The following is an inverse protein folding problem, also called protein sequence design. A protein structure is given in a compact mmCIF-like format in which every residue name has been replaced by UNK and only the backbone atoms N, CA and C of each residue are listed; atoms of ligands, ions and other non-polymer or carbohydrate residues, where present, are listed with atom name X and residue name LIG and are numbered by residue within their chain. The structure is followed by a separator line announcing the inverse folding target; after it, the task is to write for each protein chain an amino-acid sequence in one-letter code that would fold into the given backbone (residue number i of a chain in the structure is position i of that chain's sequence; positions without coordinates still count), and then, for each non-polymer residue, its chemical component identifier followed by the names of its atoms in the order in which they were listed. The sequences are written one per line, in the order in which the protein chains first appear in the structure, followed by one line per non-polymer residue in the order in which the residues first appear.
data_IF_354547234760
#
_entry.id   IF_354547234760
#
_cell.length_a   1.000
_cell.length_b   1.000
_cell.length_c   1.000
_cell.angle_alpha   90.00
_cell.angle_beta   90.00
_cell.angle_gamma   90.00
#
_symmetry.space_group_name_H-M   'P 1'
#
loop_
_entity.id
_entity.type
_entity.pdbx_description
1 polymer ?
#
# COMPACT_ATOMS: atom_id res chain seq x y z
N UNK A 1 -14.60 -67.42 18.95
CA UNK A 1 -13.64 -66.71 18.59
C UNK A 1 -14.39 -64.97 18.04
N UNK A 2 -13.53 -64.22 18.90
CA UNK A 2 -12.23 -63.82 19.16
C UNK A 2 -12.74 -62.78 20.62
N UNK A 3 -11.20 -63.01 21.25
CA UNK A 3 -10.91 -62.42 22.94
C UNK A 3 -11.16 -61.23 23.14
N UNK A 4 -11.78 -60.97 24.03
CA UNK A 4 -11.67 -59.56 24.81
C UNK A 4 -10.81 -59.73 25.87
N UNK A 5 -9.65 -59.42 26.36
CA UNK A 5 -9.17 -59.46 26.86
C UNK A 5 -8.03 -58.39 27.00
N UNK A 6 -7.78 -57.47 28.21
CA UNK A 6 -7.09 -57.03 28.79
C UNK A 6 -6.18 -56.04 28.46
N UNK A 7 -5.88 -54.22 28.65
CA UNK A 7 -4.91 -54.23 30.23
C UNK A 7 -5.15 -52.68 30.98
N UNK A 8 -5.80 -52.46 31.77
CA UNK A 8 -5.02 -50.75 32.53
C UNK A 8 -3.40 -51.14 32.31
N UNK A 9 -2.87 -49.59 32.45
CA UNK A 9 -1.97 -49.43 33.69
C UNK A 9 -1.01 -48.25 33.41
N UNK A 10 -0.56 -47.25 34.50
CA UNK A 10 0.30 -46.72 34.47
C UNK A 10 0.17 -45.32 34.28
N UNK A 11 -0.20 -44.01 35.15
CA UNK A 11 0.63 -42.59 34.63
C UNK A 11 2.38 -43.21 35.38
N UNK A 12 3.14 -42.91 34.33
CA UNK A 12 4.48 -42.55 35.10
C UNK A 12 4.71 -40.80 35.08
N UNK A 13 5.12 -40.53 36.00
CA UNK A 13 5.72 -39.72 36.44
C UNK A 13 7.22 -39.27 35.97
N UNK A 14 7.68 -38.44 34.73
CA UNK A 14 8.63 -37.93 34.67
C UNK A 14 8.99 -36.57 34.41
N UNK A 15 9.76 -36.30 35.71
CA UNK A 15 10.15 -35.08 35.41
C UNK A 15 10.88 -35.22 34.18
N UNK A 16 10.34 -33.58 32.94
CA UNK A 16 11.76 -33.53 32.37
C UNK A 16 12.16 -32.07 32.31
N UNK A 17 13.06 -31.55 32.73
CA UNK A 17 14.09 -29.66 32.78
C UNK A 17 13.73 -29.82 31.05
N UNK A 18 13.30 -28.68 30.69
CA UNK A 18 13.70 -27.92 29.35
C UNK A 18 13.97 -26.56 29.79
N UNK A 19 15.10 -26.02 29.21
CA UNK A 19 15.45 -24.62 29.60
C UNK A 19 14.54 -23.91 29.04
N UNK A 20 14.99 -22.30 29.42
CA UNK A 20 14.60 -21.23 28.59
C UNK A 20 15.33 -20.80 27.87
N UNK A 21 14.78 -21.14 26.15
CA UNK A 21 15.88 -20.94 25.33
C UNK A 21 15.22 -21.23 23.86
N UNK A 22 13.48 -20.92 24.08
CA UNK A 22 12.91 -20.52 23.09
C UNK A 22 13.00 -18.84 22.35
N UNK A 23 13.80 -18.62 21.46
CA UNK A 23 13.74 -17.17 20.81
C UNK A 23 12.64 -17.07 20.44
N UNK A 24 11.79 -15.92 20.90
CA UNK A 24 10.36 -15.66 20.60
C UNK A 24 10.56 -15.25 18.66
N UNK A 25 10.44 -16.44 17.94
CA UNK A 25 10.53 -16.75 16.29
C UNK A 25 9.60 -16.23 16.08
N UNK A 26 9.46 -14.84 15.53
CA UNK A 26 8.03 -13.66 15.56
C UNK A 26 7.00 -15.00 14.42
N UNK A 27 5.74 -14.61 15.10
CA UNK A 27 4.73 -15.46 14.08
C UNK A 27 4.53 -14.92 12.97
N UNK A 28 4.46 -15.89 11.77
CA UNK A 28 3.94 -15.67 10.55
C UNK A 28 2.27 -14.71 10.31
N UNK A 29 2.33 -13.53 9.64
CA UNK A 29 1.18 -12.70 9.35
C UNK A 29 -0.14 -14.17 9.09
N UNK A 30 -1.38 -13.37 9.52
CA UNK A 30 -2.87 -13.92 9.68
C UNK A 30 -3.06 -14.03 8.33
N UNK A 31 -4.21 -14.95 8.19
CA UNK A 31 -4.74 -14.89 6.64
C UNK A 31 -5.43 -13.41 6.61
N UNK A 32 -5.46 -12.48 5.18
CA UNK A 32 -6.03 -11.66 5.05
C UNK A 32 -7.49 -11.81 4.80
N UNK A 33 -8.50 -11.06 5.66
CA UNK A 33 -10.08 -11.23 5.91
C UNK A 33 -11.07 -9.75 5.21
N UNK A 34 -12.18 -10.58 4.59
CA UNK A 34 -12.35 -9.48 3.96
C UNK A 34 -12.37 -9.46 2.82
N UNK A 35 -11.75 -10.90 1.79
CA UNK A 35 -11.36 -10.36 0.35
C UNK A 35 -12.58 -10.88 -0.11
N UNK A 36 -12.48 -10.05 -1.70
CA UNK A 36 -13.72 -10.04 -2.92
C UNK A 36 -13.37 -10.66 -3.99
N UNK A 37 -13.78 -10.90 -4.87
CA UNK A 37 -13.69 -10.87 -6.49
C UNK A 37 -14.48 -10.54 -7.23
N UNK A 38 -14.34 -9.41 -7.83
CA UNK A 38 -15.18 -8.74 -8.89
C UNK A 38 -14.99 -8.42 -10.40
N UNK A 39 -15.66 -9.21 -11.29
CA UNK A 39 -15.29 -8.45 -12.73
C UNK A 39 -15.09 -7.36 -12.89
N UNK A 40 -14.06 -7.01 -13.68
CA UNK A 40 -13.96 -5.35 -14.20
C UNK A 40 -13.72 -5.81 -15.30
N UNK A 41 -13.72 -6.65 -16.01
CA UNK A 41 -14.27 -6.35 -17.71
C UNK A 41 -14.48 -7.74 -18.00
N UNK A 42 -14.17 -8.07 -19.52
CA UNK A 42 -14.09 -9.48 -20.18
C UNK A 42 -12.97 -10.53 -19.80
N UNK A 43 -11.78 -9.35 -19.43
CA UNK A 43 -10.27 -10.28 -19.58
C UNK A 43 -9.86 -9.60 -17.69
N UNK A 44 -10.24 -9.18 -17.12
CA UNK A 44 -9.93 -8.47 -15.87
C UNK A 44 -11.02 -9.16 -14.70
N UNK A 45 -10.30 -9.11 -13.56
CA UNK A 45 -10.70 -9.56 -12.23
C UNK A 45 -10.25 -8.27 -11.28
N UNK A 46 -10.77 -7.76 -10.44
CA UNK A 46 -10.40 -6.82 -9.25
C UNK A 46 -10.45 -7.66 -7.87
N UNK A 47 -9.29 -8.21 -7.84
CA UNK A 47 -9.12 -8.97 -6.04
C UNK A 47 -8.83 -7.71 -5.43
N UNK A 48 -9.55 -7.77 -4.22
CA UNK A 48 -9.59 -7.04 -2.85
C UNK A 48 -9.61 -7.76 -1.40
N UNK A 49 -8.81 -6.82 -0.37
CA UNK A 49 -8.89 -7.22 1.20
C UNK A 49 -8.48 -6.40 2.12
N UNK A 50 -8.90 -6.56 3.47
CA UNK A 50 -8.69 -5.74 4.75
C UNK A 50 -7.47 -6.03 4.82
N UNK A 51 -6.34 -4.80 5.08
CA UNK A 51 -4.83 -4.88 5.57
C UNK A 51 -4.72 -5.37 6.55
N UNK A 52 -3.81 -5.88 6.86
CA UNK A 52 -3.33 -6.37 8.35
C UNK A 52 -2.25 -5.18 8.19
N UNK A 53 -1.58 -5.10 9.95
CA UNK A 53 -0.52 -4.77 10.47
C UNK A 53 0.42 -5.85 10.59
N UNK A 54 1.71 -5.23 10.50
CA UNK A 54 3.55 -6.12 9.92
C UNK A 54 3.65 -6.56 8.48
N UNK A 55 2.60 -5.67 7.59
CA UNK A 55 2.81 -6.80 6.61
C UNK A 55 3.69 -6.40 5.85
N UNK A 56 4.98 -6.71 5.12
CA UNK A 56 5.65 -5.85 4.32
C UNK A 56 4.76 -6.22 2.61
N UNK A 57 4.22 -7.54 2.03
CA UNK A 57 3.58 -7.64 1.04
C UNK A 57 2.04 -8.44 1.23
N UNK A 58 1.16 -8.17 0.03
CA UNK A 58 0.19 -9.22 -0.10
C UNK A 58 0.56 -10.12 -1.52
N UNK A 59 0.59 -11.57 -1.53
CA UNK A 59 0.23 -12.02 -2.94
C UNK A 59 -0.94 -12.58 -3.34
N UNK A 60 -1.16 -12.66 -4.75
CA UNK A 60 -2.57 -12.85 -4.57
C UNK A 60 -2.48 -13.81 -5.51
N UNK A 61 -2.87 -15.16 -5.55
CA UNK A 61 -3.23 -16.37 -6.68
C UNK A 61 -4.39 -16.47 -6.71
N UNK A 62 -4.43 -17.20 -8.15
CA UNK A 62 -5.35 -17.72 -9.23
C UNK A 62 -5.58 -19.34 -8.86
N UNK A 63 -6.57 -19.89 -8.24
CA UNK A 63 -6.09 -21.22 -7.75
C UNK A 63 -4.64 -21.66 -6.95
N UNK A 64 -4.02 -22.11 -7.65
CA UNK A 64 -2.77 -22.65 -7.49
C UNK A 64 -1.32 -21.59 -7.78
N UNK A 65 -1.79 -20.78 -8.35
CA UNK A 65 -0.97 -20.06 -9.22
C UNK A 65 -0.53 -18.36 -8.46
N UNK A 66 0.65 -18.14 -8.45
CA UNK A 66 0.57 -16.73 -7.79
C UNK A 66 0.38 -16.06 -9.41
N UNK A 67 -0.62 -15.14 -9.10
CA UNK A 67 -0.93 -13.84 -10.37
C UNK A 67 -0.33 -12.88 -10.08
N UNK A 68 0.16 -12.33 -8.75
CA UNK A 68 0.78 -10.99 -8.45
C UNK A 68 1.48 -10.72 -7.18
N UNK A 69 2.04 -10.09 -6.45
CA UNK A 69 2.56 -9.36 -5.77
C UNK A 69 2.55 -7.71 -5.58
N UNK A 70 1.55 -7.07 -4.29
CA UNK A 70 1.32 -6.40 -4.09
C UNK A 70 2.48 -5.30 -2.60
N UNK A 71 2.35 -4.69 -2.72
CA UNK A 71 3.12 -3.84 -1.20
C UNK A 71 1.94 -3.88 -0.11
N UNK A 72 2.68 -3.90 1.06
CA UNK A 72 1.72 -4.31 2.07
C UNK A 72 0.76 -2.92 2.86
N UNK A 73 0.82 -1.70 1.56
CA UNK A 73 0.02 -0.74 1.81
C UNK A 73 -1.59 -0.96 0.64
N UNK A 74 -1.03 -2.15 -0.53
CA UNK A 74 -2.34 -2.39 -1.07
C UNK A 74 -3.53 -3.37 -0.65
N UNK A 75 -4.49 -2.83 -1.12
CA UNK A 75 -5.81 -3.19 -0.82
C UNK A 75 -6.63 -4.17 -1.67
N UNK A 76 -5.81 -4.11 -2.70
CA UNK A 76 -6.44 -4.28 -4.43
C UNK A 76 -5.40 -5.27 -5.33
N UNK A 77 -5.69 -5.98 -6.16
CA UNK A 77 -5.19 -5.77 -7.49
C UNK A 77 -5.60 -6.19 -8.61
N UNK A 78 -5.20 -5.93 -9.96
CA UNK A 78 -6.10 -6.01 -11.11
C UNK A 78 -5.61 -7.12 -11.60
N UNK A 79 -6.08 -8.17 -11.68
CA UNK A 79 -6.01 -9.25 -12.52
C UNK A 79 -6.24 -9.48 -13.83
N UNK A 80 -5.00 -9.26 -14.76
CA UNK A 80 -5.70 -9.53 -16.18
C UNK A 80 -5.50 -10.17 -16.96
N UNK A 81 -5.37 -10.25 -18.45
CA UNK A 81 -5.56 -11.42 -19.56
C UNK A 81 -6.41 -12.36 -19.25
N UNK A 82 -7.29 -12.53 -18.55
CA UNK A 82 -8.19 -13.60 -18.02
C UNK A 82 -9.36 -13.69 -19.64
N UNK A 83 -9.54 -15.35 -19.43
CA UNK A 83 -10.35 -15.42 -20.76
C UNK A 83 -12.19 -15.27 -20.07
N UNK A 84 -12.17 -14.71 -20.86
CA UNK A 84 -13.94 -14.25 -21.59
C UNK A 84 -14.57 -15.76 -20.56
N UNK A 85 -15.98 -15.49 -19.84
CA UNK A 85 -17.07 -16.31 -19.96
C UNK A 85 -16.42 -17.59 -19.15
N UNK A 86 -15.38 -16.95 -18.12
CA UNK A 86 -14.53 -17.90 -16.94
C UNK A 86 -14.72 -17.48 -15.40
N UNK A 87 -15.11 -18.96 -15.18
CA UNK A 87 -14.96 -18.82 -13.91
C UNK A 87 -13.72 -19.18 -13.14
N UNK A 88 -12.94 -17.76 -12.22
CA UNK A 88 -11.65 -17.64 -11.70
C UNK A 88 -12.44 -18.18 -9.80
N UNK A 89 -10.72 -18.67 -9.10
CA UNK A 89 -11.09 -18.66 -7.82
C UNK A 89 -9.85 -18.35 -7.21
N UNK A 90 -9.66 -16.99 -6.76
CA UNK A 90 -8.86 -16.38 -6.18
C UNK A 90 -8.23 -16.54 -4.29
N UNK A 91 -7.37 -16.14 -3.73
CA UNK A 91 -6.86 -16.43 -2.59
C UNK A 91 -6.08 -15.14 -2.23
N UNK A 92 -5.35 -15.04 -1.20
CA UNK A 92 -4.69 -13.90 -0.60
C UNK A 92 -4.04 -14.25 0.27
N UNK A 93 -2.55 -13.87 0.25
CA UNK A 93 -1.86 -14.55 1.46
C UNK A 93 -0.88 -13.09 2.08
N UNK A 94 -0.61 -13.01 3.18
CA UNK A 94 0.39 -12.03 3.69
C UNK A 94 1.70 -12.11 3.43
N UNK A 95 2.77 -11.55 3.45
CA UNK A 95 4.35 -11.92 4.14
C UNK A 95 4.79 -10.63 4.54
N UNK A 96 5.51 -11.01 5.85
CA UNK A 96 6.27 -9.94 6.92
C UNK A 96 7.04 -9.40 6.45
N UNK A 97 8.08 -8.23 7.25
CA UNK A 97 9.55 -7.99 6.87
C UNK A 97 10.40 -9.12 6.81
N UNK A 98 10.34 -10.19 7.21
CA UNK A 98 11.58 -11.35 7.34
C UNK A 98 11.32 -12.24 6.53
N UNK A 99 9.85 -12.21 5.53
CA UNK A 99 9.41 -12.79 4.42
C UNK A 99 8.95 -14.30 4.68
N UNK A 100 8.46 -14.38 6.33
CA UNK A 100 7.52 -15.42 6.09
C UNK A 100 5.76 -15.16 5.59
N UNK A 101 5.34 -16.04 4.99
CA UNK A 101 4.39 -16.03 4.38
C UNK A 101 2.97 -16.61 5.02
N UNK A 102 2.06 -16.08 5.41
CA UNK A 102 0.98 -16.43 6.33
C UNK A 102 0.31 -17.79 5.47
N UNK A 103 -0.97 -18.15 5.94
CA UNK A 103 -1.75 -18.69 5.02
C UNK A 103 -2.50 -18.33 4.15
N UNK A 104 -3.41 -18.78 3.24
CA UNK A 104 -4.43 -18.36 2.09
C UNK A 104 -5.56 -17.88 3.29
N UNK A 105 -6.36 -16.55 2.18
CA UNK A 105 -7.91 -15.78 2.83
C UNK A 105 -8.60 -17.25 2.30
N UNK A 106 -9.48 -17.19 2.44
CA UNK A 106 -10.98 -17.73 2.37
C UNK A 106 -11.35 -17.91 0.84
N UNK A 107 -11.65 -18.56 -0.36
CA UNK A 107 -11.55 -18.27 -1.26
C UNK A 107 -13.26 -17.40 -2.22
N UNK A 108 -12.40 -17.02 -2.84
CA UNK A 108 -12.93 -16.09 -3.61
C UNK A 108 -13.48 -16.22 -4.77
N UNK A 109 -15.19 -15.83 -5.67
CA UNK A 109 -14.91 -16.05 -7.18
C UNK A 109 -15.47 -15.38 -8.20
N UNK A 110 -14.98 -15.15 -8.91
CA UNK A 110 -15.42 -14.42 -10.00
C UNK A 110 -15.57 -15.13 -11.11
N UNK A 111 -16.71 -14.54 -12.17
CA UNK A 111 -16.99 -14.86 -13.58
C UNK A 111 -16.89 -13.66 -14.65
N UNK A 112 -15.47 -13.84 -15.34
CA UNK A 112 -15.73 -12.69 -16.22
C UNK A 112 -16.85 -12.87 -17.14
N UNK A 113 -17.43 -11.57 -17.94
CA UNK A 113 -18.30 -11.56 -18.83
C UNK A 113 -17.84 -12.38 -19.76
N UNK A 114 -18.68 -12.25 -21.15
CA UNK A 114 -18.11 -12.65 -22.27
C UNK A 114 -17.94 -11.11 -22.83
N UNK A 115 -16.84 -11.57 -23.81
CA UNK A 115 -16.18 -10.91 -24.47
C UNK A 115 -17.03 -10.05 -25.64
N UNK A 116 -16.87 -8.86 -25.71
CA UNK A 116 -17.41 -8.00 -26.69
C UNK A 116 -16.28 -7.54 -28.18
N UNK A 117 -16.05 -7.78 -29.05
CA UNK A 117 -14.35 -7.43 -29.69
C UNK A 117 -14.96 -6.13 -30.48
N UNK A 118 -16.02 -5.83 -30.45
CA UNK A 118 -16.11 -4.96 -31.52
C UNK A 118 -16.82 -3.49 -30.50
N UNK A 119 -17.29 -3.60 -29.04
CA UNK A 119 -16.86 -2.25 -28.24
C UNK A 119 -16.06 -1.41 -28.33
N UNK A 120 -16.26 -0.34 -28.50
CA UNK A 120 -15.52 0.59 -28.84
C UNK A 120 -16.23 2.12 -27.88
N UNK A 121 -17.63 2.13 -27.14
CA UNK A 121 -18.16 2.67 -26.66
C UNK A 121 -17.80 2.34 -25.40
N UNK A 122 -16.87 3.99 -24.44
CA UNK A 122 -17.18 4.46 -23.33
C UNK A 122 -18.29 4.24 -22.83
N UNK A 123 -18.37 3.92 -20.92
CA UNK A 123 -19.64 4.10 -20.66
C UNK A 123 -19.61 5.89 -20.54
N UNK A 124 -21.17 6.03 -20.39
CA UNK A 124 -21.41 7.65 -19.67
C UNK A 124 -20.68 7.60 -17.99
N UNK A 125 -19.99 8.96 -18.31
CA UNK A 125 -19.55 9.15 -16.86
C UNK A 125 -20.67 9.28 -15.45
N UNK A 126 -20.30 8.78 -14.09
CA UNK A 126 -21.21 8.36 -13.43
C UNK A 126 -21.89 9.73 -13.10
N UNK A 127 -22.99 9.75 -12.62
CA UNK A 127 -23.79 11.08 -11.82
C UNK A 127 -22.76 11.45 -10.80
N UNK A 128 -23.56 12.40 -9.97
CA UNK A 128 -22.90 13.48 -9.01
C UNK A 128 -22.77 12.03 -7.79
N UNK A 129 -21.27 12.08 -7.57
CA UNK A 129 -20.83 11.57 -6.30
C UNK A 129 -21.28 12.25 -5.11
N UNK A 130 -21.45 11.83 -4.00
CA UNK A 130 -22.35 11.75 -2.81
C UNK A 130 -21.21 10.91 -1.63
N UNK A 131 -21.44 11.36 -0.36
CA UNK A 131 -20.43 10.34 0.96
C UNK A 131 -20.58 10.97 2.15
N UNK A 132 -20.37 10.79 2.89
CA UNK A 132 -19.88 10.55 4.30
C UNK A 132 -18.66 10.28 4.84
N UNK A 133 -18.36 10.72 5.94
CA UNK A 133 -17.02 9.59 7.50
C UNK A 133 -18.10 8.66 7.29
N UNK A 134 -17.08 7.53 7.24
CA UNK A 134 -18.09 5.93 7.93
C UNK A 134 -17.15 5.44 9.40
N UNK A 135 -16.61 6.51 10.02
CA UNK A 135 -15.38 6.41 10.99
C UNK A 135 -14.43 7.34 10.59
N UNK A 136 -13.32 6.89 11.27
CA UNK A 136 -11.91 7.76 11.43
C UNK A 136 -11.15 7.27 10.18
N UNK A 137 -11.65 5.79 9.62
CA UNK A 137 -10.27 5.48 8.81
C UNK A 137 -11.08 4.14 7.42
N UNK A 138 -12.52 4.87 7.58
CA UNK A 138 -13.16 4.54 6.07
C UNK A 138 -14.31 5.71 5.79
N UNK A 139 -14.98 6.03 4.35
CA UNK A 139 -15.57 6.96 3.76
C UNK A 139 -16.62 6.14 3.15
N UNK A 140 -17.97 6.45 3.29
CA UNK A 140 -18.74 5.89 1.99
C UNK A 140 -19.53 7.01 1.36
N UNK A 141 -19.34 6.11 -0.07
CA UNK A 141 -19.38 6.88 -1.87
C UNK A 141 -20.65 6.11 -1.93
N UNK A 142 -21.51 7.16 -2.69
CA UNK A 142 -22.62 7.05 -3.43
C UNK A 142 -22.79 7.66 -4.77
N UNK A 143 -23.21 7.09 -5.81
CA UNK A 143 -23.20 7.58 -7.19
C UNK A 143 -24.36 7.40 -8.20
N UNK A 144 -24.91 8.39 -8.82
CA UNK A 144 -25.88 7.64 -9.42
C UNK A 144 -24.94 6.73 -10.84
N UNK A 145 -25.79 5.64 -11.07
CA UNK A 145 -25.17 4.63 -12.16
C UNK A 145 -25.30 5.67 -13.35
N UNK A 146 -24.14 5.24 -14.04
CA UNK A 146 -23.38 5.32 -15.54
C UNK A 146 -24.77 4.56 -16.62
N UNK A 147 -24.36 4.81 -17.80
CA UNK A 147 -24.99 3.92 -18.83
C UNK A 147 -24.01 3.59 -19.59
N UNK A 148 -24.57 2.55 -21.10
CA UNK A 148 -23.41 2.00 -21.46
C UNK A 148 -24.69 1.66 -22.79
N UNK A 149 -23.60 1.03 -23.77
CA UNK A 149 -24.75 0.69 -24.86
C UNK A 149 -24.91 -1.13 -24.86
N UNK A 150 -24.15 -1.36 -24.10
CA UNK A 150 -24.03 -2.86 -23.77
C UNK A 150 -24.07 -3.12 -22.16
N UNK A 151 -23.43 -2.82 -21.45
CA UNK A 151 -23.55 -2.89 -19.81
C UNK A 151 -22.46 -2.48 -19.30
N UNK A 152 -22.77 -1.79 -18.17
CA UNK A 152 -21.73 -1.17 -17.24
C UNK A 152 -21.12 -2.67 -16.27
N UNK A 153 -19.90 -3.23 -16.34
CA UNK A 153 -19.29 -4.27 -15.66
C UNK A 153 -18.93 -4.02 -14.27
N UNK A 154 -18.46 -2.66 -14.13
CA UNK A 154 -17.52 -2.50 -12.72
C UNK A 154 -17.91 -0.64 -12.85
N UNK A 155 -17.60 -0.25 -11.33
CA UNK A 155 -17.29 0.91 -11.00
C UNK A 155 -15.77 0.84 -10.53
N UNK A 156 -14.87 1.84 -10.74
CA UNK A 156 -13.56 2.15 -10.44
C UNK A 156 -13.77 3.41 -9.48
N UNK A 157 -13.15 3.08 -8.03
CA UNK A 157 -13.01 4.31 -7.14
C UNK A 157 -11.61 4.79 -7.55
N UNK A 158 -11.62 6.06 -7.50
CA UNK A 158 -10.01 6.69 -7.82
C UNK A 158 -9.73 7.64 -6.49
N UNK A 159 -8.61 7.85 -6.01
CA UNK A 159 -8.04 8.65 -5.16
C UNK A 159 -6.93 9.34 -5.40
N UNK A 160 -6.83 10.70 -6.02
CA UNK A 160 -5.52 11.57 -6.52
C UNK A 160 -5.14 11.12 -7.79
N UNK A 161 -6.05 10.66 -8.32
CA UNK A 161 -5.79 9.06 -9.82
C UNK A 161 -5.21 8.04 -10.03
N UNK A 162 -4.97 7.51 -8.10
CA UNK A 162 -5.07 6.08 -8.68
C UNK A 162 -6.39 5.68 -8.14
N UNK A 163 -6.71 4.42 -8.63
CA UNK A 163 -7.24 3.26 -8.26
C UNK A 163 -7.26 2.96 -7.10
N UNK A 164 -8.19 2.96 -6.13
CA UNK A 164 -8.02 2.36 -4.75
C UNK A 164 -8.99 1.72 -4.32
N UNK A 165 -10.34 1.29 -5.26
CA UNK A 165 -11.48 0.49 -5.35
C UNK A 165 -11.98 -0.20 -6.54
N UNK A 166 -12.95 -0.98 -6.64
CA UNK A 166 -13.92 -1.28 -7.51
C UNK A 166 -14.69 -1.97 -6.73
N UNK A 167 -15.98 -1.97 -7.96
CA UNK A 167 -17.41 -2.52 -7.22
C UNK A 167 -17.69 -3.07 -8.48
N UNK A 168 -18.64 -3.61 -8.13
CA UNK A 168 -19.69 -4.95 -10.10
C UNK A 168 -20.58 -3.76 -10.37
N UNK A 169 -20.73 -3.55 -11.32
CA UNK A 169 -21.49 -2.51 -12.42
C UNK A 169 -23.09 -2.58 -11.60
N UNK A 170 -23.54 -3.60 -10.61
CA UNK A 170 -25.04 -3.45 -10.41
C UNK A 170 -25.45 -2.31 -8.86
N UNK A 171 -23.49 -2.02 -8.33
CA UNK A 171 -23.30 -1.67 -6.99
C UNK A 171 -23.17 0.14 -7.59
N UNK A 172 -23.83 1.01 -6.84
CA UNK A 172 -23.74 2.45 -6.94
C UNK A 172 -23.63 3.30 -5.73
N UNK A 173 -23.05 2.33 -4.40
CA UNK A 173 -22.49 2.77 -3.24
C UNK A 173 -21.16 1.99 -2.81
N UNK A 174 -20.15 2.05 -2.58
CA UNK A 174 -19.77 1.51 -1.78
C UNK A 174 -18.67 2.25 -0.10
N UNK A 175 -18.05 1.43 0.82
CA UNK A 175 -17.12 1.86 2.03
C UNK A 175 -15.95 1.94 1.14
N UNK A 176 -15.59 2.57 1.31
CA UNK A 176 -13.51 3.15 1.33
C UNK A 176 -12.98 2.80 2.39
N UNK A 177 -12.57 1.88 2.50
CA UNK A 177 -11.78 1.08 3.73
C UNK A 177 -9.92 1.98 3.71
N UNK A 178 -9.32 1.86 4.64
CA UNK A 178 -7.65 1.83 5.04
C UNK A 178 -7.48 3.43 5.10
N UNK A 179 -8.23 4.24 4.59
CA UNK A 179 -7.94 5.71 5.06
C UNK A 179 -7.15 6.50 6.42
N UNK A 180 -7.21 7.18 6.06
CA UNK A 180 -6.24 7.91 7.57
C UNK A 180 -7.10 8.52 8.28
N UNK A 181 -7.44 8.75 9.81
CA UNK A 181 -7.92 9.97 10.26
C UNK A 181 -7.91 11.50 10.07
N UNK A 182 -9.09 11.68 10.30
CA UNK A 182 -9.25 13.28 10.19
C UNK A 182 -8.54 14.08 8.68
N UNK A 183 -8.06 12.90 8.07
CA UNK A 183 -7.84 13.35 6.87
C UNK A 183 -8.80 13.73 5.64
N UNK A 184 -8.35 14.72 4.87
CA UNK A 184 -9.45 15.18 3.28
C UNK A 184 -9.35 14.41 2.16
N UNK A 185 -9.50 13.59 1.87
CA UNK A 185 -9.62 13.05 0.12
C UNK A 185 -10.39 13.72 -0.91
N UNK A 186 -10.28 13.39 -1.40
CA UNK A 186 -10.88 13.95 -3.29
C UNK A 186 -11.14 12.66 -3.72
N UNK A 187 -12.01 11.98 -4.22
CA UNK A 187 -12.47 10.78 -4.57
C UNK A 187 -13.27 11.12 -6.35
N UNK A 188 -13.01 10.21 -7.18
CA UNK A 188 -13.67 10.13 -8.39
C UNK A 188 -14.29 8.85 -8.78
N UNK A 189 -15.01 8.71 -9.46
CA UNK A 189 -15.85 7.01 -9.70
C UNK A 189 -15.53 7.06 -10.88
N UNK A 190 -15.53 6.32 -12.14
CA UNK A 190 -15.14 5.72 -13.10
C UNK A 190 -16.24 4.71 -13.61
N UNK A 191 -17.02 4.03 -14.65
CA UNK A 191 -17.26 3.30 -15.35
C UNK A 191 -16.82 2.81 -15.84
N UNK A 192 -16.71 1.15 -16.24
CA UNK A 192 -15.95 0.42 -17.24
C UNK A 192 -16.96 -0.50 -17.58
N UNK A 193 -16.92 -1.15 -18.83
CA UNK A 193 -17.71 -2.23 -19.45
C UNK A 193 -16.82 -3.38 -19.95
N UNK A 194 -17.36 -4.37 -19.99
CA UNK A 194 -16.58 -5.85 -20.91
C UNK A 194 -15.58 -5.69 -21.48
N UNK A 195 -15.84 -5.01 -22.54
CA UNK A 195 -14.78 -4.78 -23.53
C UNK A 195 -13.59 -3.77 -23.02
N UNK A 196 -13.16 -3.34 -22.08
CA UNK A 196 -12.20 -2.62 -20.97
C UNK A 196 -12.41 -1.14 -21.22
N UNK A 197 -13.09 -0.62 -21.74
CA UNK A 197 -13.47 0.91 -22.03
C UNK A 197 -14.27 1.53 -21.03
N UNK A 198 -13.19 2.88 -20.37
CA UNK A 198 -13.44 3.47 -19.22
C UNK A 198 -14.11 4.38 -19.49
N UNK A 199 -14.78 5.11 -18.75
CA UNK A 199 -16.02 6.61 -19.17
C UNK A 199 -15.25 7.42 -18.58
N UNK A 200 -15.21 9.16 -18.68
CA UNK A 200 -14.91 10.04 -18.36
C UNK A 200 -14.85 9.67 -16.57
N UNK A 201 -14.13 10.50 -15.87
CA UNK A 201 -14.66 10.51 -14.43
C UNK A 201 -15.85 11.44 -14.05
N UNK A 202 -16.88 11.07 -13.18
CA UNK A 202 -17.73 11.76 -12.51
C UNK A 202 -16.94 12.90 -12.05
N UNK A 203 -17.96 13.56 -11.17
CA UNK A 203 -17.55 14.85 -10.32
C UNK A 203 -16.95 14.44 -9.42
N UNK A 204 -16.06 15.28 -8.79
CA UNK A 204 -15.14 14.77 -7.35
C UNK A 204 -15.66 14.94 -6.41
N UNK A 205 -16.14 13.95 -5.12
CA UNK A 205 -16.05 13.88 -4.18
C UNK A 205 -15.64 14.19 -3.14
N UNK A 206 -15.47 15.87 -2.31
CA UNK A 206 -14.16 15.70 -1.29
C UNK A 206 -14.78 15.10 0.26
N UNK A 207 -14.25 14.67 0.59
CA UNK A 207 -14.47 14.26 2.23
C UNK A 207 -13.44 14.20 3.32
N UNK A 208 -13.95 14.73 4.29
CA UNK A 208 -12.60 14.36 5.51
C UNK A 208 -13.39 12.82 5.93
N UNK A 209 -12.65 12.37 6.49
CA UNK A 209 -12.39 11.01 7.85
C UNK A 209 -12.89 11.50 8.71
N UNK A 210 -13.40 10.73 9.81
CA UNK A 210 -13.42 11.54 11.34
C UNK A 210 -12.61 11.62 11.70
N UNK A 211 -12.24 12.53 13.25
CA UNK A 211 -10.94 12.40 13.61
C UNK A 211 -10.75 11.14 14.32
N UNK A 212 -9.20 10.26 14.72
CA UNK A 212 -9.42 9.70 15.40
C UNK A 212 -7.71 9.66 15.44
N UNK A 213 -6.94 8.20 16.25
CA UNK A 213 -5.78 8.85 16.42
C UNK A 213 -4.95 8.05 15.25
N UNK A 214 -4.29 8.65 14.61
CA UNK A 214 -2.59 8.68 13.59
C UNK A 214 -1.38 9.05 14.22
N UNK A 215 -0.87 7.42 14.52
CA UNK A 215 0.33 7.56 14.69
C UNK A 215 1.35 8.38 14.41
N UNK A 216 0.91 8.55 13.28
CA UNK A 216 1.75 10.15 12.16
C UNK A 216 3.03 9.20 11.92
N UNK A 217 3.68 7.81 12.40
CA UNK A 217 4.80 7.40 12.15
C UNK A 217 4.44 6.37 10.67
N UNK A 218 3.40 6.09 10.34
CA UNK A 218 2.67 5.36 9.11
C UNK A 218 3.34 6.57 8.10
N UNK A 219 2.97 7.45 8.11
CA UNK A 219 3.61 8.73 7.10
C UNK A 219 5.01 9.53 6.79
N UNK A 220 5.89 9.64 8.22
CA UNK A 220 6.90 9.97 8.28
C UNK A 220 7.64 8.82 7.35
N UNK A 221 9.13 9.05 6.76
CA UNK A 221 9.95 8.57 6.30
C UNK A 221 10.51 7.72 7.74
N UNK A 222 10.84 6.57 7.22
CA UNK A 222 11.52 5.46 8.80
C UNK A 222 13.14 5.62 8.21
N UNK A 223 13.67 4.97 9.19
CA UNK A 223 15.04 4.89 9.33
C UNK A 223 16.16 5.95 8.91
N UNK A 224 15.12 7.44 8.77
CA UNK A 224 16.15 8.39 8.46
C UNK A 224 17.66 8.31 9.33
N UNK A 225 18.82 8.59 8.22
CA UNK A 225 19.86 8.63 8.57
C UNK A 225 20.27 10.13 7.76
N UNK A 226 20.79 10.84 8.18
CA UNK A 226 21.65 11.64 7.91
C UNK A 226 23.25 11.77 8.39
N UNK A 227 24.50 12.04 7.05
CA UNK A 227 25.89 12.01 7.03
C UNK A 227 26.43 12.70 6.38
N UNK A 228 27.66 13.51 6.56
CA UNK A 228 28.11 14.37 5.77
C UNK A 228 29.38 14.12 4.82
N UNK A 229 29.45 14.00 4.16
CA UNK A 229 30.77 14.09 3.00
C UNK A 229 31.76 14.70 2.54
N UNK A 230 32.90 14.95 2.21
CA UNK A 230 33.33 16.12 1.60
C UNK A 230 33.73 15.26 -0.09
N UNK A 231 33.82 16.47 -1.12
CA UNK A 231 33.97 16.38 -2.44
C UNK A 231 34.18 17.61 -2.95
N UNK A 232 35.51 17.52 -3.74
CA UNK A 232 35.73 18.54 -4.39
C UNK A 232 36.25 20.10 -3.63
N UNK A 233 36.53 20.32 -2.53
CA UNK A 233 36.62 21.14 -1.64
C UNK A 233 35.34 21.45 -0.65
N UNK A 234 34.58 20.94 -1.59
CA UNK A 234 32.73 21.16 -0.75
C UNK A 234 32.07 20.28 0.05
N UNK A 235 31.49 20.29 0.97
CA UNK A 235 30.71 19.23 2.13
C UNK A 235 29.40 19.79 1.16
N UNK A 236 28.71 18.28 1.34
CA UNK A 236 27.34 17.86 1.44
C UNK A 236 26.72 17.18 2.07
N UNK A 237 25.60 16.89 2.30
CA UNK A 237 24.76 16.17 3.28
C UNK A 237 23.85 15.26 2.44
N UNK A 238 24.59 13.69 2.72
CA UNK A 238 24.05 12.41 2.76
C UNK A 238 22.81 11.87 3.25
N UNK A 239 21.64 11.73 2.94
CA UNK A 239 19.94 11.20 2.93
C UNK A 239 19.88 9.84 2.67
N UNK A 240 19.74 9.27 3.86
CA UNK A 240 19.15 7.30 3.22
C UNK A 240 17.63 7.61 4.36
N UNK A 241 16.45 6.71 3.51
CA UNK A 241 15.24 6.92 4.04
C UNK A 241 14.72 5.27 3.45
N UNK A 242 13.66 4.95 4.21
CA UNK A 242 12.72 4.09 3.85
C UNK A 242 11.52 5.14 3.85
N UNK A 243 11.13 4.75 2.39
CA UNK A 243 9.65 5.27 2.12
C UNK A 243 8.24 5.24 3.19
N UNK A 244 7.52 5.81 3.59
CA UNK A 244 6.59 5.31 4.46
C UNK A 244 5.15 4.56 3.55
N UNK A 245 4.94 3.64 4.17
CA UNK A 245 3.85 2.88 4.08
C UNK A 245 2.83 3.23 3.57
N UNK A 246 2.16 3.65 2.75
CA UNK A 246 0.75 4.32 2.13
C UNK A 246 0.50 4.02 1.29
N UNK A 247 -0.73 4.16 1.00
CA UNK A 247 -1.57 3.35 -0.17
C UNK A 247 -0.92 4.00 -1.48
N UNK A 248 -0.22 3.43 -2.31
CA UNK A 248 0.42 4.03 -3.70
C UNK A 248 1.75 4.42 -3.11
N UNK A 249 2.26 4.57 -4.78
CA UNK A 249 3.83 5.07 -4.53
C UNK A 249 4.25 6.74 -3.98
N UNK A 250 5.06 6.51 -2.89
CA UNK A 250 5.73 8.70 -2.88
C UNK A 250 6.37 8.82 -3.59
N UNK A 251 6.06 9.44 -4.94
CA UNK A 251 7.04 9.70 -5.89
C UNK A 251 7.79 11.65 -5.60
N UNK A 252 7.16 11.89 -4.54
CA UNK A 252 8.00 13.41 -4.42
C UNK A 252 8.30 13.40 -2.62
N UNK A 253 9.48 14.25 -2.26
CA UNK A 253 9.66 14.31 -0.77
C UNK A 253 10.31 15.57 -0.23
N UNK A 254 9.80 16.39 0.34
CA UNK A 254 10.14 18.03 1.01
C UNK A 254 11.46 17.93 1.96
N UNK A 255 12.65 18.25 1.84
CA UNK A 255 13.62 18.49 2.71
C UNK A 255 13.85 19.97 3.54
N UNK A 256 13.76 19.51 4.73
CA UNK A 256 14.05 20.52 5.02
C UNK A 256 15.07 20.91 5.97
N UNK A 257 16.35 22.01 5.69
CA UNK A 257 17.59 22.25 6.68
C UNK A 257 17.61 23.31 6.64
N UNK A 258 17.54 23.24 8.14
CA UNK A 258 17.46 24.70 9.60
C UNK A 258 16.61 25.20 9.21
N UNK A 259 15.26 24.63 9.54
CA UNK A 259 13.83 24.72 9.35
C UNK A 259 13.38 25.53 8.12
N UNK A 260 14.18 25.67 6.81
CA UNK A 260 13.92 26.24 5.93
C UNK A 260 13.40 24.59 4.88
N UNK A 261 12.46 24.75 3.66
CA UNK A 261 12.34 23.91 2.78
C UNK A 261 13.40 24.10 2.03
N UNK A 262 14.68 23.20 1.48
CA UNK A 262 15.57 23.75 0.70
C UNK A 262 15.39 22.89 -0.74
N UNK A 263 14.68 21.96 -0.66
CA UNK A 263 14.06 21.49 -2.10
C UNK A 263 13.34 20.37 -2.15
N UNK A 264 12.55 20.21 -3.05
CA UNK A 264 11.79 18.90 -3.33
C UNK A 264 12.32 18.08 -4.18
N UNK A 265 12.63 17.06 -4.13
CA UNK A 265 12.77 15.42 -4.70
C UNK A 265 12.08 14.97 -5.45
N UNK A 266 12.01 14.91 -6.84
CA UNK A 266 10.59 14.69 -7.39
C UNK A 266 11.29 13.28 -8.23
N UNK A 267 10.74 12.05 -8.06
CA UNK A 267 11.39 11.28 -8.83
C UNK A 267 10.51 10.88 -9.93
N UNK A 268 11.26 11.80 -11.52
CA UNK A 268 11.13 10.74 -12.74
C UNK A 268 10.70 9.21 -13.60
N UNK A 269 11.28 8.81 -12.09
CA UNK A 269 11.31 7.20 -12.75
C UNK A 269 10.76 6.07 -11.94
N UNK A 270 10.76 4.84 -11.97
CA UNK A 270 9.95 3.96 -10.40
C UNK A 270 11.19 5.04 -9.62
N UNK A 271 10.06 5.06 -8.59
CA UNK A 271 10.71 5.58 -7.55
C UNK A 271 11.41 3.99 -6.48
N UNK A 272 12.15 4.00 -5.43
CA UNK A 272 12.56 2.87 -4.96
C UNK A 272 11.51 2.97 -3.93
N UNK A 273 11.24 1.28 -3.70
CA UNK A 273 10.65 1.14 -2.24
C UNK A 273 11.06 0.90 -1.22
N UNK A 274 12.38 -0.09 -0.74
CA UNK A 274 13.00 -0.50 0.20
C UNK A 274 14.14 0.68 0.96
N UNK A 275 14.49 1.49 0.18
CA UNK A 275 15.01 2.27 0.72
C UNK A 275 15.95 3.81 -0.50
N UNK A 276 15.67 4.35 -0.39
CA UNK A 276 16.08 5.80 -0.83
C UNK A 276 17.06 6.37 -0.38
N UNK A 277 17.97 7.03 -1.02
CA UNK A 277 18.76 7.83 -0.72
C UNK A 277 18.98 9.76 -1.72
N UNK A 278 19.52 10.33 -1.33
CA UNK A 278 20.08 11.74 -1.62
C UNK A 278 20.76 12.54 -0.96
N UNK A 279 21.93 13.12 -1.79
CA UNK A 279 23.29 13.63 -1.48
C UNK A 279 22.65 15.45 -2.18
N UNK A 280 23.19 16.21 -1.60
CA UNK A 280 23.12 18.03 -1.63
C UNK A 280 23.91 18.48 -1.10
N UNK A 281 25.10 19.64 -1.78
CA UNK A 281 25.41 20.30 -1.40
C UNK A 281 24.98 21.43 -0.44
N UNK A 282 26.02 21.68 1.35
CA UNK A 282 25.73 22.59 2.26
C UNK A 282 26.82 23.42 1.89
N UNK A 283 27.96 23.82 1.73
CA UNK A 283 28.73 25.04 1.82
C UNK A 283 30.18 23.93 1.58
N UNK A 284 31.19 25.01 1.77
CA UNK A 284 32.96 24.89 2.28
C UNK A 284 33.15 25.11 3.43
N UNK A 285 32.01 25.54 4.48
CA UNK A 285 32.68 25.73 5.75
C UNK A 285 32.90 24.34 6.37
N UNK A 286 33.80 24.16 7.20
CA UNK A 286 34.06 23.41 8.14
C UNK A 286 33.51 23.52 9.43
N UNK A 287 33.08 22.36 10.12
CA UNK A 287 32.10 22.63 11.71
C UNK A 287 30.98 23.33 11.66
N UNK A 288 30.55 23.24 10.31
CA UNK A 288 29.04 23.94 10.29
C UNK A 288 28.32 22.80 10.44
N UNK A 289 27.43 22.88 12.16
CA UNK A 289 26.24 22.66 12.11
C UNK A 289 24.51 22.45 11.22
N UNK A 290 24.31 21.48 11.18
CA UNK A 290 22.97 21.72 10.31
C UNK A 290 22.21 20.91 10.59
N UNK A 291 20.85 21.07 10.36
CA UNK A 291 19.23 20.20 11.30
C UNK A 291 18.79 20.05 10.03
N UNK A 292 18.68 18.64 9.68
CA UNK A 292 17.44 17.83 8.79
C UNK A 292 16.94 17.25 9.14
N UNK A 293 15.62 17.36 8.09
CA UNK A 293 14.40 16.41 8.44
C UNK A 293 13.87 16.43 6.88
N UNK A 294 12.75 15.27 6.37
CA UNK A 294 12.38 15.32 5.37
C UNK A 294 11.03 14.90 5.53
N UNK A 295 10.20 14.89 4.63
CA UNK A 295 8.31 14.29 4.68
C UNK A 295 8.13 13.56 3.07
N UNK A 296 7.39 13.10 3.16
CA UNK A 296 7.11 12.63 1.84
C UNK A 296 5.43 13.50 1.41
N UNK A 297 5.40 13.59 -0.15
CA UNK A 297 3.97 14.00 -0.34
C UNK A 297 3.04 12.10 -0.46
N UNK A 298 2.13 12.07 0.09
CA UNK A 298 1.07 11.09 0.09
C UNK A 298 0.67 10.70 -1.49
N UNK A 299 0.00 9.68 -1.77
CA UNK A 299 -0.52 9.21 -2.89
C UNK A 299 -1.96 10.32 -2.84
N UNK A 300 -2.77 10.51 -1.92
CA UNK A 300 -3.80 11.39 -1.87
C UNK A 300 -3.33 12.53 -1.91
N UNK A 301 -2.28 13.35 -2.12
CA UNK A 301 -1.56 14.56 -2.70
C UNK A 301 -1.44 15.72 -1.33
N UNK A 302 -1.67 15.05 -0.01
CA UNK A 302 -1.41 15.85 1.30
C UNK A 302 -0.17 15.32 1.52
N UNK A 303 0.73 16.05 2.60
CA UNK A 303 2.04 16.06 3.11
C UNK A 303 2.30 15.23 4.15
N UNK A 304 2.51 14.13 4.49
CA UNK A 304 3.10 13.54 5.69
C UNK A 304 3.61 14.33 6.78
N UNK A 305 3.96 13.45 7.91
CA UNK A 305 4.82 13.75 9.28
C UNK A 305 6.08 13.81 8.61
N UNK A 306 6.99 15.00 9.56
CA UNK A 306 8.47 14.76 9.39
C UNK A 306 9.07 13.73 9.88
N UNK A 307 10.03 13.51 9.47
CA UNK A 307 10.86 12.56 10.17
C UNK A 307 11.36 13.14 11.17
N UNK A 308 11.86 12.24 12.59
CA UNK A 308 13.00 13.08 13.30
C UNK A 308 13.88 13.80 13.29
N UNK A 309 13.97 15.18 13.46
CA UNK A 309 15.39 15.65 12.97
C UNK A 309 16.84 15.24 13.18
N UNK A 310 17.74 15.29 12.59
CA UNK A 310 19.10 14.86 12.68
C UNK A 310 19.79 15.77 12.52
N UNK A 311 20.66 16.30 13.41
CA UNK A 311 21.94 16.95 13.41
C UNK A 311 23.27 16.58 13.20
N UNK A 312 23.49 16.86 11.53
CA UNK A 312 25.27 16.66 10.86
C UNK A 312 25.92 18.04 11.24
N UNK A 313 27.27 17.36 11.12
CA UNK A 313 27.84 18.88 10.96
C UNK A 313 29.40 18.61 10.23
N UNK A 314 29.55 19.23 9.40
CA UNK A 314 30.50 19.41 8.25
C UNK A 314 32.18 18.99 8.77
N UNK A 315 32.42 17.67 9.42
CA UNK A 315 33.58 17.44 9.85
C UNK A 315 34.78 16.91 8.61
N UNK A 316 36.13 18.03 8.69
CA UNK A 316 36.88 17.60 8.32
C UNK A 316 37.32 15.95 8.23
N UNK A 317 37.83 15.09 7.08
CA UNK A 317 38.14 13.43 7.21
C UNK A 317 39.59 13.99 7.95
N UNK A 318 39.20 12.80 8.74
CA UNK A 318 40.49 12.94 10.12
C UNK A 318 41.80 11.90 9.36
N UNK A 319 41.81 11.50 7.99
CA UNK A 319 42.96 10.74 7.18
C UNK A 319 43.87 11.95 6.43
N UNK A 320 42.92 13.31 5.94
CA UNK A 320 44.19 14.72 5.78
C UNK A 320 45.21 15.60 6.85
N UNK A 321 45.25 14.34 7.68
CA UNK A 321 46.41 15.73 8.90
C UNK A 321 47.63 14.77 8.71
N UNK A 322 48.06 14.08 7.72
CA UNK A 322 48.87 13.26 7.36
C UNK A 322 49.85 13.59 6.64
N UNK A 323 49.94 14.95 6.11
CA UNK A 323 51.38 15.35 5.00
C UNK A 323 51.58 16.74 5.56
N UNK A 324 52.28 17.29 6.31
CA UNK A 324 52.98 18.07 6.08
C UNK A 324 54.45 18.48 6.49
#
# INVERSE_FOLDING_TARGET
MRRVVLCGWMLALCCGCAGPGGGDEGRAPGAPTGVTAEAGSATSVHVMWNALSGVSAYEVYRGTTKVGDVPGSAHMLDVTRLAPSTAYVFTVRARDDEGRLGPRSREVRATTPAAVAADRSAPTPPGRATGRAAGSRAVQLSWTAATDDRKVVSYDIFQGGVKIHSVGGGQTATVVTGLRPGTRYSFTVRARDAADNLSPAGAAVRLSTAPGDDEGRDTAPADFRATTHRADGAYYIDLAWVPPRVDGVVTEYQIQLDGQAVTSLVWGGTPPRDRATHSFYVGREAGAGHRVRLRARLPDGTWGAFTAERVVTTEDDPEDTHER
#
